data_IF_406764098750
#
_entry.id   IF_406764098750
#
_cell.length_a   1.000
_cell.length_b   1.000
_cell.length_c   1.000
_cell.angle_alpha   90.00
_cell.angle_beta   90.00
_cell.angle_gamma   90.00
#
_symmetry.space_group_name_H-M   'P 1'
#
loop_
_entity.id
_entity.type
_entity.pdbx_description
1 polymer ?
#
# COMPACT_ATOMS: atom_id res chain seq x y z
N UNK A 1 10.46 15.98 0.07
CA UNK A 1 9.52 16.07 1.44
C UNK A 1 8.55 15.46 1.02
N UNK A 2 7.44 15.98 -0.05
CA UNK A 2 6.42 15.56 -0.25
C UNK A 2 5.84 14.13 -0.13
N UNK A 3 6.84 13.22 -0.65
CA UNK A 3 6.79 11.50 -0.65
C UNK A 3 7.06 11.40 0.82
N UNK A 4 7.45 11.73 1.86
CA UNK A 4 7.68 11.19 3.08
C UNK A 4 5.88 11.50 3.48
N UNK A 5 5.38 13.04 3.68
CA UNK A 5 4.36 13.43 4.01
C UNK A 5 2.85 12.36 3.53
N UNK A 6 3.12 11.90 1.81
CA UNK A 6 1.91 11.17 1.85
C UNK A 6 2.10 10.02 2.54
N UNK A 7 3.30 9.31 2.70
CA UNK A 7 3.83 8.00 3.43
C UNK A 7 2.94 8.35 4.55
N UNK A 8 2.85 9.37 5.42
CA UNK A 8 2.70 9.18 7.07
C UNK A 8 1.32 9.63 6.70
N UNK A 9 0.87 9.93 5.94
CA UNK A 9 -0.72 10.59 6.07
C UNK A 9 -1.31 9.11 5.54
N UNK A 10 -0.78 8.17 4.70
CA UNK A 10 -1.61 7.00 4.19
C UNK A 10 -1.34 6.14 5.67
N UNK A 11 -0.39 5.89 6.88
CA UNK A 11 -0.37 5.87 8.13
C UNK A 11 -1.01 6.49 8.97
N UNK A 12 -1.46 7.25 9.11
CA UNK A 12 -2.63 8.35 9.93
C UNK A 12 -3.63 7.96 9.85
N UNK A 13 -3.52 8.17 8.51
CA UNK A 13 -5.48 7.63 7.38
C UNK A 13 -5.85 6.57 8.04
N UNK A 14 -4.99 5.65 8.38
CA UNK A 14 -5.49 4.08 8.62
C UNK A 14 -5.78 3.90 10.04
N UNK A 15 -6.05 4.51 10.75
CA UNK A 15 -6.75 4.79 12.05
C UNK A 15 -7.95 6.01 12.16
N UNK A 16 -7.49 6.99 11.85
CA UNK A 16 -8.84 8.18 11.65
C UNK A 16 -9.42 8.03 10.34
N UNK A 17 -9.61 7.26 9.39
CA UNK A 17 -10.61 7.09 8.31
C UNK A 17 -11.18 6.09 7.66
N UNK A 18 -11.89 5.75 7.16
CA UNK A 18 -12.74 4.36 6.21
C UNK A 18 -11.54 3.91 5.72
N UNK A 19 -12.07 2.64 5.58
CA UNK A 19 -10.60 1.82 4.71
C UNK A 19 -10.50 2.24 3.05
N UNK A 20 -11.32 2.64 2.37
CA UNK A 20 -11.82 3.40 1.12
C UNK A 20 -10.84 4.46 1.37
N UNK A 21 -10.66 5.28 1.76
CA UNK A 21 -9.99 6.46 1.85
C UNK A 21 -8.38 6.15 2.03
N UNK A 22 -8.53 5.32 3.19
CA UNK A 22 -6.54 4.70 3.28
C UNK A 22 -6.39 3.86 2.49
N UNK A 23 -7.01 3.27 1.49
CA UNK A 23 -6.87 2.14 0.33
C UNK A 23 -6.55 3.27 -1.14
N UNK A 24 -7.03 4.35 -1.49
CA UNK A 24 -6.70 5.36 -2.33
C UNK A 24 -5.85 6.00 -2.00
N UNK A 25 -5.25 6.42 -0.57
CA UNK A 25 -4.04 6.80 -0.21
C UNK A 25 -2.64 5.96 -0.79
N UNK A 26 -3.25 4.55 -0.13
CA UNK A 26 -1.84 3.38 -0.24
C UNK A 26 -1.41 3.56 -1.71
N UNK A 27 -2.33 3.05 -2.44
CA UNK A 27 -2.53 3.24 -3.83
C UNK A 27 -1.46 4.26 -4.70
N UNK A 28 -1.87 5.65 -4.25
CA UNK A 28 -1.34 6.87 -4.83
C UNK A 28 0.19 6.99 -4.24
N UNK A 29 0.46 6.30 -3.11
CA UNK A 29 1.80 6.32 -2.33
C UNK A 29 2.45 4.93 -3.17
N UNK A 30 2.06 4.38 -3.35
CA UNK A 30 2.84 2.93 -4.48
C UNK A 30 3.45 3.54 -5.41
N UNK A 31 3.01 4.35 -6.13
CA UNK A 31 3.66 5.09 -7.46
C UNK A 31 4.97 5.98 -7.05
N UNK A 32 5.45 5.89 -5.69
CA UNK A 32 6.72 7.04 -5.57
C UNK A 32 7.38 5.60 -4.29
N UNK A 33 6.61 4.81 -4.04
CA UNK A 33 7.58 4.06 -2.55
C UNK A 33 6.53 1.95 -3.09
N UNK A 34 6.67 1.55 -3.85
CA UNK A 34 5.90 0.08 -4.60
C UNK A 34 5.39 -1.03 -2.83
N UNK A 35 6.12 -1.02 -1.78
CA UNK A 35 6.19 -1.64 -0.42
C UNK A 35 5.07 -0.61 0.42
N UNK A 36 4.30 0.52 0.10
CA UNK A 36 3.96 1.15 1.24
C UNK A 36 2.73 0.48 1.26
N UNK A 37 2.02 0.05 0.08
CA UNK A 37 0.62 -0.94 0.10
C UNK A 37 0.73 -2.36 1.21
N UNK A 38 1.95 -3.07 1.43
CA UNK A 38 2.30 -3.71 1.97
C UNK A 38 1.90 -3.74 3.38
N UNK A 39 2.96 -2.38 3.71
CA UNK A 39 3.26 -2.31 5.17
C UNK A 39 2.03 -1.32 5.72
N UNK A 40 1.28 -0.51 4.96
CA UNK A 40 0.15 -0.35 5.31
C UNK A 40 -1.24 -1.53 5.79
N UNK A 41 -1.32 -2.49 4.69
CA UNK A 41 -1.67 -3.86 4.85
C UNK A 41 -1.57 -4.50 6.43
N UNK A 42 -0.47 -4.81 6.72
CA UNK A 42 0.34 -5.14 7.53
C UNK A 42 -0.07 -4.60 8.66
N UNK A 43 0.00 -3.24 8.70
CA UNK A 43 -0.49 -2.45 9.80
C UNK A 43 -1.57 -2.18 10.65
N UNK A 44 -2.30 -2.64 9.52
CA UNK A 44 -4.21 -2.43 9.12
C UNK A 44 -4.41 -3.89 9.92
N UNK A 45 -3.87 -4.88 9.29
CA UNK A 45 -4.34 -6.18 9.90
C UNK A 45 -3.82 -6.32 11.68
N UNK A 46 -2.94 -5.65 12.14
CA UNK A 46 -2.16 -5.98 13.22
C UNK A 46 -3.07 -5.00 14.20
N UNK A 47 -3.87 -4.12 13.91
CA UNK A 47 -4.90 -2.80 14.51
C UNK A 47 -6.31 -3.44 14.59
N UNK A 48 -6.77 -4.27 13.23
CA UNK A 48 -8.12 -4.55 12.60
C UNK A 48 -8.51 -5.83 12.79
N UNK A 49 -7.38 -6.83 12.32
CA UNK A 49 -7.20 -8.44 12.66
C UNK A 49 -8.36 -8.87 13.69
N UNK A 50 -9.31 -9.20 14.02
CA UNK A 50 -10.07 -10.08 14.45
C UNK A 50 -10.16 -11.93 14.34
N UNK A 51 -9.40 -12.69 14.93
CA UNK A 51 -9.51 -14.05 14.09
C UNK A 51 -10.62 -14.66 14.72
N UNK A 52 -11.62 -14.32 15.06
CA UNK A 52 -13.19 -15.05 15.28
C UNK A 52 -14.05 -14.14 13.86
N UNK A 53 -13.65 -13.32 13.08
CA UNK A 53 -13.98 -12.45 12.02
C UNK A 53 -13.21 -12.93 10.65
N UNK A 54 -12.05 -13.14 10.89
CA UNK A 54 -11.87 -13.91 8.71
C UNK A 54 -10.59 -14.72 9.45
N UNK A 55 -10.37 -15.72 8.55
CA UNK A 55 -9.27 -16.60 8.65
C UNK A 55 -7.98 -16.49 8.13
N UNK A 56 -7.75 -15.04 7.15
CA UNK A 56 -6.72 -14.54 6.80
C UNK A 56 -7.09 -12.85 7.02
N UNK A 57 -5.50 -12.59 7.09
CA UNK A 57 -5.07 -10.73 6.79
C UNK A 57 -5.41 -10.52 5.75
N UNK A 58 -6.30 -10.22 5.13
CA UNK A 58 -7.26 -9.36 4.13
C UNK A 58 -6.48 -8.21 3.24
N UNK A 59 -5.95 -7.24 4.54
CA UNK A 59 -5.73 -5.95 4.29
C UNK A 59 -4.08 -6.34 3.68
N UNK A 60 -3.68 -7.19 4.15
CA UNK A 60 -1.87 -7.49 3.81
C UNK A 60 -2.11 -8.02 2.50
N UNK A 61 -2.91 -9.03 1.90
CA UNK A 61 -3.31 -9.49 0.86
C UNK A 61 -3.26 -8.85 0.03
N UNK A 62 -4.16 -7.68 0.07
CA UNK A 62 -4.53 -6.24 -1.36
C UNK A 62 -3.29 -5.92 -0.75
N UNK A 63 -2.68 -5.54 -0.02
CA UNK A 63 -1.60 -4.60 0.01
C UNK A 63 -0.19 -5.37 -0.92
N UNK A 64 -0.22 -6.40 -0.17
CA UNK A 64 0.89 -7.62 -1.27
C UNK A 64 0.27 -7.56 -2.80
N UNK A 65 -0.97 -7.40 -3.33
CA UNK A 65 -0.71 -7.54 -4.55
C UNK A 65 -0.86 -6.13 -5.53
N UNK A 66 -1.22 -5.07 -4.92
CA UNK A 66 -1.11 -3.37 -5.14
C UNK A 66 0.63 -3.49 -5.37
N UNK A 67 1.25 -3.66 -3.86
CA UNK A 67 2.62 -3.47 -4.12
C UNK A 67 3.29 -4.30 -5.32
N UNK A 68 2.80 -5.55 -5.77
CA UNK A 68 3.55 -6.69 -6.44
C UNK A 68 3.61 -6.30 -8.05
N UNK A 69 2.18 -5.44 -8.22
CA UNK A 69 1.69 -4.69 -9.45
C UNK A 69 2.66 -3.02 -9.50
N UNK A 70 3.01 -2.61 -8.18
CA UNK A 70 3.49 -1.03 -8.64
C UNK A 70 4.96 -1.62 -8.77
N UNK A 71 5.43 -2.80 -8.46
CA UNK A 71 7.06 -3.27 -8.60
C UNK A 71 6.90 -3.65 -10.15
N UNK A 72 6.21 -4.60 -10.83
CA UNK A 72 6.10 -5.03 -11.98
C UNK A 72 6.36 -3.73 -13.01
N UNK A 73 4.67 -2.92 -12.63
CA UNK A 73 4.79 -1.54 -13.45
C UNK A 73 6.00 -0.49 -13.62
N UNK A 74 6.49 -0.50 -12.05
CA UNK A 74 7.78 0.24 -12.31
C UNK A 74 9.21 -0.76 -12.88
N UNK A 75 9.28 -1.60 -12.61
CA UNK A 75 10.15 -2.76 -13.74
C UNK A 75 10.24 -2.00 -14.84
N UNK A 76 9.22 -2.86 -15.62
CA UNK A 76 8.50 -2.25 -16.44
C UNK A 76 9.26 -0.54 -17.34
N UNK A 77 8.56 0.27 -16.67
CA UNK A 77 8.83 1.57 -17.20
C UNK A 77 10.52 2.21 -17.23
N UNK A 78 11.16 1.43 -15.96
CA UNK A 78 12.70 1.49 -16.21
C UNK A 78 13.47 0.95 -16.98
N UNK A 79 12.76 -0.31 -17.44
CA UNK A 79 13.44 -1.59 -18.18
C UNK A 79 13.32 -0.92 -19.62
N UNK A 80 12.09 -0.32 -20.11
CA UNK A 80 12.16 0.52 -21.36
C UNK A 80 12.80 1.76 -21.56
N UNK A 81 12.73 2.78 -20.50
CA UNK A 81 13.65 3.94 -20.31
C UNK A 81 15.40 3.36 -21.01
N UNK A 82 15.87 2.34 -20.67
CA UNK A 82 17.22 1.99 -21.17
C UNK A 82 17.37 1.67 -22.91
N UNK A 83 16.17 1.23 -23.33
CA UNK A 83 16.04 1.02 -25.14
C UNK A 83 15.93 1.87 -25.99
N UNK A 84 15.44 3.20 -25.49
CA UNK A 84 15.88 4.06 -26.51
C UNK A 84 17.24 4.98 -26.75
#
# INVERSE_FOLDING_TARGET
>A
MIRKILVIIAFISTIFFPWQITGALAITASFFEPLIPLAIGLFADTLFYEVNVAIIPLFTLYGAIVSAIAFFVRGRINTSIIRK
#
